data_IF_831302944626
#
_entry.id   IF_831302944626
#
_cell.length_a   1.000
_cell.length_b   1.000
_cell.length_c   1.000
_cell.angle_alpha   90.00
_cell.angle_beta   90.00
_cell.angle_gamma   90.00
#
_symmetry.space_group_name_H-M   'P 1'
#
loop_
_entity.id
_entity.type
_entity.pdbx_description
1 polymer ?
#
# COMPACT_ATOMS: atom_id res chain seq x y z
N UNK A 1 -4.87 -14.94 2.87
CA UNK A 1 -5.52 -16.17 2.32
C UNK A 1 -4.75 -17.11 2.88
N UNK A 2 -6.11 -18.82 3.35
CA UNK A 2 -5.46 -19.92 3.44
C UNK A 2 -4.88 -20.68 2.44
N UNK A 3 -3.70 -21.15 2.36
CA UNK A 3 -3.17 -21.73 1.08
C UNK A 3 -3.80 -23.33 1.10
N UNK A 4 -4.78 -23.75 1.53
CA UNK A 4 -5.70 -24.49 1.00
C UNK A 4 -6.83 -24.00 0.23
N UNK A 5 -7.64 -23.01 0.74
CA UNK A 5 -8.27 -22.55 -0.13
C UNK A 5 -7.80 -22.10 -1.55
N UNK A 6 -6.59 -21.21 -1.51
CA UNK A 6 -5.60 -20.93 -2.94
C UNK A 6 -5.64 -22.31 -3.97
N UNK A 7 -5.44 -23.49 -2.85
CA UNK A 7 -5.19 -24.74 -4.01
C UNK A 7 -6.15 -25.17 -4.32
N UNK A 8 -7.21 -25.02 -3.73
CA UNK A 8 -8.73 -25.49 -4.15
C UNK A 8 -9.60 -24.55 -5.17
N UNK A 9 -9.12 -23.04 -5.04
CA UNK A 9 -9.40 -21.97 -6.27
C UNK A 9 -8.77 -22.42 -7.32
N UNK A 10 -7.13 -22.75 -7.39
CA UNK A 10 -6.47 -22.71 -8.51
C UNK A 10 -6.52 -23.82 -9.07
N UNK A 11 -6.81 -25.41 -8.68
CA UNK A 11 -7.57 -26.51 -8.66
C UNK A 11 -8.91 -26.21 -9.70
N UNK A 12 -9.79 -25.83 -8.90
CA UNK A 12 -11.11 -25.00 -9.82
C UNK A 12 -10.85 -24.44 -11.26
N UNK A 13 -9.92 -23.24 -11.36
CA UNK A 13 -9.80 -23.00 -12.78
C UNK A 13 -9.32 -23.35 -13.16
N UNK A 14 -7.85 -24.13 -13.20
CA UNK A 14 -7.33 -25.22 -14.35
C UNK A 14 -8.10 -26.13 -14.60
N UNK A 15 -9.16 -26.95 -13.30
CA UNK A 15 -9.66 -27.56 -14.23
C UNK A 15 -11.29 -27.09 -15.15
N UNK A 16 -10.74 -26.01 -14.98
CA UNK A 16 -12.09 -25.18 -16.63
C UNK A 16 -11.41 -24.91 -17.86
N UNK A 17 -10.17 -24.24 -17.47
CA UNK A 17 -9.17 -24.07 -18.63
C UNK A 17 -8.74 -25.25 -19.09
N UNK A 18 -8.14 -26.43 -18.61
CA UNK A 18 -8.21 -27.64 -19.46
C UNK A 18 -9.03 -28.54 -20.12
N UNK A 19 -10.80 -28.59 -19.52
CA UNK A 19 -11.48 -28.48 -20.64
C UNK A 19 -12.26 -28.12 -21.32
N UNK A 20 -11.92 -27.06 -21.09
CA UNK A 20 -12.06 -25.67 -22.13
C UNK A 20 -11.15 -26.00 -24.12
N UNK A 21 -10.09 -26.18 -23.32
CA UNK A 21 -8.72 -26.97 -24.24
C UNK A 21 -9.16 -28.30 -24.87
N UNK A 22 -10.45 -28.80 -24.70
CA UNK A 22 -10.62 -29.53 -25.28
C UNK A 22 -10.04 -31.61 -24.21
N UNK A 23 -9.71 -31.28 -22.93
CA UNK A 23 -9.77 -32.74 -21.94
C UNK A 23 -10.94 -32.72 -21.19
N UNK A 24 -11.14 -34.29 -21.58
CA UNK A 24 -12.02 -34.92 -21.19
C UNK A 24 -12.63 -34.52 -19.29
N UNK A 25 -13.50 -34.58 -18.72
CA UNK A 25 -13.34 -34.82 -17.24
C UNK A 25 -12.67 -35.47 -16.77
N UNK A 26 -12.65 -36.87 -16.95
CA UNK A 26 -11.40 -38.43 -16.93
C UNK A 26 -9.99 -37.70 -16.65
N UNK A 27 -9.64 -37.19 -17.83
CA UNK A 27 -8.21 -36.84 -18.08
C UNK A 27 -8.04 -35.60 -16.98
N UNK A 28 -9.01 -35.12 -16.94
CA UNK A 28 -8.16 -33.48 -16.00
C UNK A 28 -8.43 -34.17 -14.74
N UNK A 29 -9.54 -35.09 -14.40
CA UNK A 29 -9.35 -35.11 -13.02
C UNK A 29 -8.12 -36.43 -12.50
N UNK A 30 -7.90 -36.97 -13.64
CA UNK A 30 -5.88 -37.91 -13.58
C UNK A 30 -5.25 -36.76 -12.96
N UNK A 31 -5.18 -35.92 -14.18
CA UNK A 31 -3.92 -34.80 -13.95
C UNK A 31 -3.84 -34.14 -13.04
N UNK A 32 -5.18 -33.77 -12.41
CA UNK A 32 -5.08 -32.83 -11.08
C UNK A 32 -5.01 -33.68 -9.94
N UNK A 33 -5.17 -35.17 -10.07
CA UNK A 33 -5.10 -35.93 -9.17
C UNK A 33 -6.46 -35.77 -7.87
N UNK A 34 -7.62 -35.33 -9.24
CA UNK A 34 -8.81 -35.20 -8.41
C UNK A 34 -10.14 -36.26 -8.61
N UNK A 35 -11.32 -36.35 -8.40
CA UNK A 35 -12.47 -37.29 -8.53
C UNK A 35 -13.04 -36.65 -10.16
N UNK A 36 -13.53 -37.73 -10.74
CA UNK A 36 -14.03 -36.99 -11.72
C UNK A 36 -15.63 -36.18 -11.76
N UNK A 37 -16.52 -36.36 -10.08
CA UNK A 37 -17.13 -35.36 -9.21
C UNK A 37 -16.57 -34.50 -9.00
N UNK A 38 -15.40 -34.16 -8.45
CA UNK A 38 -14.74 -32.68 -8.18
C UNK A 38 -14.33 -32.14 -9.20
N UNK A 39 -14.41 -32.47 -10.38
CA UNK A 39 -14.13 -31.89 -11.60
C UNK A 39 -14.92 -31.42 -12.16
N UNK A 40 -16.38 -31.93 -12.42
CA UNK A 40 -17.76 -31.76 -12.86
C UNK A 40 -18.24 -30.66 -11.74
N UNK A 41 -17.95 -30.32 -10.27
CA UNK A 41 -18.28 -29.55 -9.46
C UNK A 41 -17.66 -27.99 -9.66
N UNK A 42 -16.52 -28.31 -9.66
CA UNK A 42 -15.35 -27.12 -10.64
C UNK A 42 -16.00 -26.31 -11.96
N UNK A 43 -16.37 -27.25 -12.73
CA UNK A 43 -17.11 -26.97 -14.37
C UNK A 43 -18.20 -26.29 -13.83
N UNK A 44 -19.18 -27.04 -13.04
CA UNK A 44 -20.43 -26.24 -12.62
C UNK A 44 -20.16 -25.16 -12.15
N UNK A 45 -19.56 -24.55 -11.69
CA UNK A 45 -19.75 -23.47 -10.79
C UNK A 45 -19.95 -23.72 -9.22
N UNK A 46 -20.80 -25.40 -8.94
CA UNK A 46 -20.94 -25.30 -7.81
C UNK A 46 -19.90 -25.69 -6.55
N UNK A 47 -18.64 -25.29 -6.87
CA UNK A 47 -17.73 -25.67 -5.68
C UNK A 47 -16.60 -24.28 -6.39
N UNK A 48 -15.78 -24.14 -5.55
CA UNK A 48 -15.06 -23.01 -5.72
C UNK A 48 -15.24 -21.39 -5.24
N UNK A 49 -16.70 -21.02 -4.82
CA UNK A 49 -17.27 -19.56 -4.01
C UNK A 49 -16.85 -18.57 -4.72
N UNK A 50 -16.80 -17.81 -4.19
CA UNK A 50 -16.40 -16.28 -4.05
C UNK A 50 -15.32 -16.26 -4.88
N UNK A 51 -13.87 -17.04 -4.08
CA UNK A 51 -12.73 -16.74 -4.03
C UNK A 51 -12.11 -16.97 -5.70
N UNK A 52 -13.20 -17.99 -6.35
CA UNK A 52 -12.66 -18.14 -7.58
C UNK A 52 -13.27 -17.33 -8.67
N UNK A 53 -14.36 -16.73 -8.70
CA UNK A 53 -14.68 -15.34 -9.03
C UNK A 53 -13.70 -14.32 -9.11
N UNK A 54 -13.64 -14.19 -8.32
CA UNK A 54 -12.40 -12.88 -7.77
C UNK A 54 -10.72 -13.27 -8.41
N UNK A 55 -10.52 -14.64 -8.25
CA UNK A 55 -9.21 -15.06 -9.00
C UNK A 55 -9.58 -14.87 -10.45
N UNK A 56 -10.75 -15.39 -10.90
CA UNK A 56 -10.89 -15.01 -12.49
C UNK A 56 -11.14 -13.66 -12.98
N UNK A 57 -11.13 -12.67 -11.88
CA UNK A 57 -10.99 -11.46 -12.60
C UNK A 57 -9.55 -10.32 -12.41
N UNK A 58 -8.64 -11.27 -12.05
CA UNK A 58 -7.07 -10.84 -11.71
C UNK A 58 -6.79 -11.16 -13.13
N UNK A 59 -6.19 -10.67 -14.22
CA UNK A 59 -5.41 -10.90 -15.28
C UNK A 59 -3.93 -11.24 -15.22
N UNK A 60 -3.46 -11.08 -14.07
CA UNK A 60 -1.85 -11.62 -13.75
C UNK A 60 -2.33 -13.29 -13.12
N UNK A 61 -3.36 -13.37 -12.45
CA UNK A 61 -3.31 -15.02 -11.83
C UNK A 61 -4.05 -15.62 -13.75
N UNK A 62 -5.02 -15.03 -14.07
CA UNK A 62 -5.49 -16.17 -15.38
C UNK A 62 -4.45 -16.09 -16.26
N UNK A 63 -3.34 -15.09 -15.86
CA UNK A 63 -2.23 -15.22 -17.13
C UNK A 63 -1.25 -16.56 -16.51
N UNK A 64 -1.41 -16.80 -15.33
CA UNK A 64 -0.72 -17.70 -14.73
C UNK A 64 -1.24 -19.02 -15.08
N UNK A 65 -2.35 -19.35 -14.92
CA UNK A 65 -3.48 -20.27 -14.57
C UNK A 65 -3.26 -20.85 -15.97
N UNK A 66 -3.61 -20.28 -17.33
CA UNK A 66 -3.99 -20.15 -18.61
C UNK A 66 -2.26 -20.74 -18.83
N UNK A 67 -1.30 -19.96 -18.81
CA UNK A 67 0.27 -20.68 -19.14
C UNK A 67 0.06 -22.20 -18.84
N UNK A 68 -0.13 -22.30 -17.25
CA UNK A 68 -0.07 -23.74 -16.47
C UNK A 68 -1.34 -24.51 -17.26
N UNK A 69 -2.30 -24.56 -17.70
CA UNK A 69 -2.96 -25.21 -18.51
C UNK A 69 -2.25 -25.46 -19.88
N UNK A 70 -1.68 -24.33 -20.43
CA UNK A 70 -1.29 -24.72 -21.76
C UNK A 70 -0.35 -25.80 -21.78
N UNK A 71 0.69 -25.88 -20.78
CA UNK A 71 2.16 -26.96 -20.48
C UNK A 71 1.20 -28.45 -20.16
N UNK A 72 0.15 -28.20 -19.32
CA UNK A 72 -0.69 -29.22 -18.90
C UNK A 72 -1.55 -29.97 -20.39
N UNK A 73 -1.87 -29.34 -21.12
CA UNK A 73 -2.35 -29.71 -22.07
C UNK A 73 -1.40 -30.36 -23.01
N UNK A 74 -0.10 -29.98 -23.45
CA UNK A 74 1.12 -30.36 -23.85
C UNK A 74 1.49 -31.45 -23.46
N UNK A 75 1.67 -31.46 -21.98
CA UNK A 75 1.98 -33.29 -21.40
C UNK A 75 0.90 -34.23 -21.33
N UNK A 76 0.18 -33.45 -21.52
CA UNK A 76 -1.24 -35.01 -21.26
C UNK A 76 -1.31 -35.22 -23.21
N UNK A 77 -1.14 -34.35 -24.13
CA UNK A 77 -0.96 -34.67 -25.36
C UNK A 77 0.11 -35.59 -26.08
N UNK A 78 1.07 -35.50 -24.73
CA UNK A 78 2.72 -36.20 -24.99
C UNK A 78 2.54 -37.80 -24.38
N UNK A 79 1.48 -38.19 -23.40
CA UNK A 79 1.56 -39.49 -22.82
C UNK A 79 1.59 -39.25 -21.60
N UNK A 80 1.96 -37.85 -20.83
CA UNK A 80 2.16 -38.01 -19.39
C UNK A 80 0.83 -38.09 -18.64
N UNK A 81 0.49 -38.89 -17.77
CA UNK A 81 -0.48 -39.25 -17.16
C UNK A 81 -0.52 -39.15 -15.88
N UNK A 82 -0.53 -37.98 -14.42
CA UNK A 82 0.03 -38.17 -13.50
C UNK A 82 -0.87 -36.72 -13.15
N UNK A 83 -1.19 -36.78 -11.48
CA UNK A 83 -1.32 -35.52 -10.37
C UNK A 83 -0.16 -34.96 -10.83
N UNK A 84 -0.32 -33.61 -10.88
CA UNK A 84 0.15 -32.37 -11.16
C UNK A 84 0.59 -31.76 -9.31
N UNK A 85 1.85 -31.55 -9.30
CA UNK A 85 1.95 -30.62 -7.80
C UNK A 85 1.93 -29.32 -8.22
N UNK A 86 0.74 -28.72 -7.52
CA UNK A 86 -0.14 -27.10 -7.91
C UNK A 86 0.25 -26.13 -6.69
N UNK A 87 1.60 -26.59 -5.81
CA UNK A 87 1.72 -25.96 -4.67
C UNK A 87 2.05 -24.96 -4.87
N UNK A 88 2.86 -24.79 -5.82
CA UNK A 88 3.66 -23.65 -6.17
C UNK A 88 3.06 -22.50 -6.71
N UNK A 89 2.54 -22.77 -7.62
CA UNK A 89 1.36 -22.12 -8.13
C UNK A 89 0.12 -21.57 -6.95
N UNK A 90 0.19 -22.09 -6.33
CA UNK A 90 -1.05 -21.84 -5.36
C UNK A 90 -0.49 -20.89 -3.84
N UNK A 91 0.77 -20.99 -3.98
CA UNK A 91 2.04 -20.06 -2.86
C UNK A 91 1.98 -19.08 -4.09
N UNK A 92 2.50 -18.68 -5.00
CA UNK A 92 2.34 -17.62 -5.95
C UNK A 92 0.92 -17.22 -6.36
N UNK A 93 0.19 -17.69 -6.21
CA UNK A 93 -1.34 -16.88 -6.42
C UNK A 93 -1.99 -16.32 -5.39
N UNK A 94 -1.49 -17.18 -3.88
CA UNK A 94 -1.59 -16.77 -2.68
C UNK A 94 -1.22 -15.52 -1.91
N UNK A 95 0.31 -15.28 -2.80
CA UNK A 95 1.38 -14.36 -2.41
C UNK A 95 0.52 -12.72 -3.40
N UNK A 96 0.19 -12.98 -4.54
CA UNK A 96 -0.84 -11.94 -5.19
C UNK A 96 -1.55 -11.22 -4.50
N UNK A 97 -2.35 -12.32 -4.12
CA UNK A 97 -3.43 -11.82 -3.04
C UNK A 97 -3.47 -11.40 -2.35
N UNK A 98 -2.51 -11.59 -1.10
CA UNK A 98 -2.05 -11.21 0.25
C UNK A 98 -1.43 -9.51 -0.33
N UNK A 99 -0.48 -9.46 -1.13
CA UNK A 99 -0.13 -8.19 -1.42
C UNK A 99 -1.34 -7.43 -1.63
N UNK A 100 -1.84 -7.76 -2.96
CA UNK A 100 -3.22 -6.87 -3.50
C UNK A 100 -4.31 -6.37 -2.10
N UNK A 101 -4.56 -7.24 -1.67
CA UNK A 101 -5.39 -6.65 0.46
C UNK A 101 -4.65 -6.23 0.47
N UNK A 102 -2.98 -6.32 1.07
CA UNK A 102 -2.53 -5.33 1.97
C UNK A 102 -2.20 -3.81 1.29
N UNK A 103 -2.74 -3.99 -0.49
CA UNK A 103 -2.58 -2.61 -1.01
C UNK A 103 -3.74 -1.88 -0.85
N UNK A 104 -5.17 -2.41 -0.63
CA UNK A 104 -6.05 -1.76 -0.74
C UNK A 104 -6.58 -1.82 0.87
N UNK A 105 -6.14 -2.43 1.95
CA UNK A 105 -6.63 -2.29 3.09
C UNK A 105 -5.47 -0.76 3.57
N UNK A 106 -4.60 -0.43 2.85
CA UNK A 106 -3.28 0.48 2.71
C UNK A 106 -3.72 1.67 2.10
N UNK A 107 -4.72 1.60 0.84
CA UNK A 107 -5.50 2.63 0.52
C UNK A 107 -6.21 3.29 1.43
N UNK A 108 -7.56 2.22 1.73
CA UNK A 108 -8.38 2.70 2.55
C UNK A 108 -8.02 3.26 3.86
N UNK A 109 -6.94 3.18 4.92
CA UNK A 109 -6.09 3.68 5.70
C UNK A 109 -6.18 5.00 5.47
N UNK A 110 -5.19 4.98 4.71
CA UNK A 110 -4.71 6.35 3.66
C UNK A 110 -6.65 7.60 3.59
N UNK A 111 -6.81 6.85 2.97
CA UNK A 111 -8.18 7.69 2.51
C UNK A 111 -8.85 8.05 3.50
N UNK A 112 -9.11 6.90 4.82
CA UNK A 112 -9.50 7.65 6.00
C UNK A 112 -8.75 8.35 6.97
N UNK A 113 -7.75 8.70 6.90
CA UNK A 113 -6.84 9.52 7.74
C UNK A 113 -7.17 10.84 7.06
N UNK A 114 -6.79 11.10 5.72
CA UNK A 114 -7.33 12.46 4.72
C UNK A 114 -8.44 12.81 5.42
N UNK A 115 -9.46 12.16 5.35
CA UNK A 115 -10.89 12.62 5.96
C UNK A 115 -10.84 12.89 7.87
N UNK A 116 -10.30 12.48 8.25
CA UNK A 116 -9.91 13.36 9.41
C UNK A 116 -9.09 14.03 9.53
N UNK A 117 -7.80 14.04 8.65
CA UNK A 117 -7.38 15.67 8.69
C UNK A 117 -7.94 16.35 8.17
N UNK A 118 -8.46 16.49 7.32
CA UNK A 118 -9.67 17.63 6.84
C UNK A 118 -10.74 18.09 7.67
N UNK A 119 -11.39 16.95 8.47
CA UNK A 119 -12.12 17.54 9.80
C UNK A 119 -11.71 18.25 10.27
N UNK A 120 -10.56 17.85 11.17
CA UNK A 120 -9.51 18.31 12.25
C UNK A 120 -9.19 19.42 11.83
N UNK A 121 -8.62 20.04 10.60
CA UNK A 121 -8.54 21.40 10.02
C UNK A 121 -10.04 22.13 9.92
N UNK A 122 -11.00 21.82 9.67
CA UNK A 122 -12.26 22.60 9.33
C UNK A 122 -12.50 22.62 10.92
N UNK A 123 -12.76 22.01 11.72
CA UNK A 123 -13.17 22.21 13.49
C UNK A 123 -11.99 23.12 13.66
N UNK A 124 -10.76 23.11 13.90
CA UNK A 124 -9.79 23.87 14.36
C UNK A 124 -10.00 25.36 13.61
N UNK A 125 -10.24 25.54 12.32
CA UNK A 125 -10.62 26.50 11.56
C UNK A 125 -11.88 27.28 12.53
N UNK A 126 -12.64 26.87 12.74
CA UNK A 126 -14.18 27.19 13.50
C UNK A 126 -13.47 27.66 14.40
N UNK A 127 -12.99 26.65 15.38
CA UNK A 127 -12.21 27.04 16.47
C UNK A 127 -11.76 28.78 16.41
N UNK A 128 -10.74 28.98 15.51
CA UNK A 128 -10.25 30.05 15.64
C UNK A 128 -11.13 31.12 15.69
N UNK A 129 -12.09 31.30 14.41
CA UNK A 129 -12.70 32.08 14.43
C UNK A 129 -13.90 32.72 16.06
N UNK A 130 -14.18 31.61 16.92
CA UNK A 130 -14.65 31.58 18.25
C UNK A 130 -13.69 32.60 18.72
N UNK A 131 -12.65 32.06 19.31
CA UNK A 131 -11.69 33.03 20.16
C UNK A 131 -11.54 33.84 19.72
N UNK A 132 -10.69 34.68 21.41
CA UNK A 132 -10.68 36.07 20.95
C UNK A 132 -9.78 36.47 21.29
N UNK A 133 -8.88 35.73 22.24
CA UNK A 133 -7.07 35.57 21.94
C UNK A 133 -6.60 35.07 21.11
N UNK A 134 -5.45 36.49 20.63
CA UNK A 134 -4.89 36.21 19.78
C UNK A 134 -4.01 35.49 18.98
N UNK A 135 -3.19 34.68 20.97
CA UNK A 135 -2.69 33.81 20.97
C UNK A 135 -3.06 32.35 20.58
N UNK A 136 -4.06 31.95 21.32
CA UNK A 136 -5.07 30.80 21.33
C UNK A 136 -5.50 30.85 19.84
N UNK A 137 -6.08 31.94 19.23
CA UNK A 137 -6.15 31.87 17.89
C UNK A 137 -5.04 31.87 16.71
N UNK A 138 -4.07 32.10 17.23
CA UNK A 138 -2.48 31.13 16.33
C UNK A 138 -2.45 29.60 16.36
N UNK A 139 -2.87 29.14 17.92
CA UNK A 139 -2.50 27.82 18.26
C UNK A 139 -3.48 26.85 16.90
N UNK A 140 -4.64 26.97 17.14
CA UNK A 140 -5.77 27.11 16.26
C UNK A 140 -5.77 26.88 14.40
N UNK A 141 -5.26 28.14 14.27
CA UNK A 141 -4.79 28.35 12.74
C UNK A 141 -3.33 27.55 12.57
N UNK A 142 -2.81 27.02 13.44
CA UNK A 142 -1.34 26.10 13.11
C UNK A 142 -1.87 25.03 12.55
N UNK A 143 -2.86 24.56 13.69
CA UNK A 143 -3.47 22.88 14.00
C UNK A 143 -4.35 23.02 12.63
N UNK A 144 -4.99 24.02 12.42
CA UNK A 144 -5.89 23.72 11.06
C UNK A 144 -4.63 23.51 9.61
N UNK A 145 -3.66 24.42 9.84
CA UNK A 145 -2.44 24.85 8.25
C UNK A 145 -1.72 23.12 8.42
N UNK A 146 -1.56 22.43 9.24
CA UNK A 146 -1.03 21.32 9.75
C UNK A 146 -1.58 20.18 9.48
N UNK A 147 -3.01 19.94 9.75
CA UNK A 147 -3.97 19.19 8.99
C UNK A 147 -4.14 19.02 7.47
N UNK A 148 -4.40 20.33 6.68
CA UNK A 148 -4.13 20.62 5.59
C UNK A 148 -2.79 20.26 4.81
N UNK A 149 -1.73 20.43 5.35
CA UNK A 149 -0.70 19.79 4.77
C UNK A 149 -0.53 18.52 5.02
N UNK A 150 -0.87 18.00 5.84
CA UNK A 150 -1.25 16.57 5.89
C UNK A 150 -1.83 15.73 5.49
N UNK A 151 -3.27 16.20 4.80
CA UNK A 151 -4.19 15.71 4.18
C UNK A 151 -3.33 15.66 2.33
N UNK A 152 -2.66 16.25 1.90
CA UNK A 152 -2.01 17.31 0.82
C UNK A 152 -0.92 16.44 0.75
N UNK A 153 0.08 15.69 1.62
CA UNK A 153 1.01 14.73 1.93
C UNK A 153 0.68 13.27 1.76
N UNK A 154 -0.63 13.00 2.39
CA UNK A 154 -1.48 11.77 2.48
C UNK A 154 -1.97 11.16 1.32
N UNK A 155 -2.44 12.62 0.10
CA UNK A 155 -3.04 12.49 -1.02
C UNK A 155 -1.85 12.02 -2.17
N UNK A 156 -0.67 12.54 -2.22
CA UNK A 156 0.40 12.49 -2.45
C UNK A 156 1.22 11.16 -2.22
N UNK A 157 1.18 10.46 -1.03
CA UNK A 157 1.50 9.40 -1.11
C UNK A 157 0.57 8.22 -1.75
N UNK A 158 -0.57 8.40 -1.94
CA UNK A 158 -1.92 7.64 -2.67
C UNK A 158 -1.37 7.75 -3.62
N UNK A 159 -1.73 8.87 -4.69
CA UNK A 159 -1.06 8.91 -5.88
C UNK A 159 0.48 8.55 -6.32
N UNK A 160 1.25 8.25 -5.62
CA UNK A 160 2.43 7.72 -5.54
C UNK A 160 2.24 5.91 -5.76
N UNK A 161 1.38 5.69 -4.37
CA UNK A 161 1.29 4.21 -4.62
C UNK A 161 0.60 3.75 -5.93
N UNK A 162 -0.67 4.42 -5.96
CA UNK A 162 -1.71 4.30 -7.12
C UNK A 162 -0.94 4.61 -8.63
N UNK A 163 0.04 5.04 -8.57
CA UNK A 163 0.84 5.26 -10.33
C UNK A 163 0.43 6.54 -11.11
N UNK A 164 -0.10 7.03 -9.86
CA UNK A 164 -0.09 8.75 -10.65
C UNK A 164 0.35 9.79 -10.40
N UNK A 165 1.51 9.69 -9.31
CA UNK A 165 2.85 10.16 -9.70
C UNK A 165 4.01 9.32 -9.59
N UNK A 166 5.25 9.97 -10.12
CA UNK A 166 6.31 9.11 -10.29
C UNK A 166 7.33 10.07 -9.69
N UNK A 167 8.49 9.85 -8.36
CA UNK A 167 9.27 9.99 -8.11
C UNK A 167 10.70 10.32 -9.22
N UNK A 168 10.67 11.75 -9.25
CA UNK A 168 12.30 12.04 -9.95
C UNK A 168 13.66 11.95 -9.70
N UNK A 169 14.42 12.06 -9.47
CA UNK A 169 15.90 11.90 -8.63
C UNK A 169 15.75 13.39 -7.88
N UNK A 170 16.83 13.43 -6.64
CA UNK A 170 16.97 14.37 -6.36
C UNK A 170 18.01 15.61 -6.92
N UNK A 171 17.87 16.51 -7.46
CA UNK A 171 18.45 17.68 -8.57
C UNK A 171 18.58 19.03 -7.30
N UNK A 172 19.38 18.21 -6.23
CA UNK A 172 20.04 19.20 -5.02
C UNK A 172 21.48 18.55 -4.32
N UNK A 173 22.59 19.59 -4.57
CA UNK A 173 23.56 19.60 -4.23
C UNK A 173 24.13 18.67 -2.45
N UNK A 174 24.83 18.40 -2.62
CA UNK A 174 25.17 17.73 -1.30
C UNK A 174 25.42 18.97 -0.26
N UNK A 175 26.63 20.00 -0.50
CA UNK A 175 27.34 20.88 -0.03
C UNK A 175 25.65 21.98 0.92
N UNK A 176 24.49 22.31 -0.57
CA UNK A 176 23.50 23.43 0.02
C UNK A 176 22.31 22.16 1.25
N UNK A 177 22.38 20.85 0.91
CA UNK A 177 21.61 20.15 2.16
C UNK A 177 22.31 20.12 3.44
N UNK A 178 24.11 20.71 3.39
CA UNK A 178 24.73 20.41 4.31
C UNK A 178 24.81 21.76 5.11
N UNK A 179 25.03 22.78 4.08
CA UNK A 179 24.01 24.17 4.27
C UNK A 179 23.06 24.53 5.70
N UNK A 180 22.00 23.83 5.01
CA UNK A 180 20.69 23.96 5.55
C UNK A 180 20.54 22.91 6.51
N UNK A 181 21.32 22.02 6.69
CA UNK A 181 21.29 21.39 8.21
C UNK A 181 21.47 22.08 9.25
N UNK A 182 22.67 22.87 9.18
CA UNK A 182 23.26 23.40 9.76
C UNK A 182 22.86 24.79 10.24
N UNK A 183 22.13 25.30 9.60
CA UNK A 183 20.78 26.42 9.89
C UNK A 183 19.80 25.86 10.64
N UNK A 184 19.40 24.84 10.14
CA UNK A 184 17.97 24.60 11.27
C UNK A 184 18.61 23.97 12.53
N UNK A 185 19.65 23.39 12.88
CA UNK A 185 20.30 23.33 14.20
C UNK A 185 20.73 23.62 14.97
N UNK A 186 20.97 24.99 14.61
CA UNK A 186 21.68 26.40 14.95
C UNK A 186 20.45 27.13 15.71
N UNK A 187 19.29 26.84 15.01
CA UNK A 187 18.21 27.99 15.39
C UNK A 187 17.86 27.37 16.79
N UNK A 188 17.67 25.98 17.49
CA UNK A 188 17.33 25.70 18.67
C UNK A 188 17.55 26.41 19.93
N UNK A 189 19.38 26.89 19.47
CA UNK A 189 19.65 27.22 20.46
C UNK A 189 19.24 28.78 21.05
N UNK A 190 18.86 29.47 19.65
CA UNK A 190 18.00 31.12 20.07
C UNK A 190 17.23 31.07 21.15
N UNK A 191 16.72 30.30 21.08
CA UNK A 191 14.72 30.35 21.74
C UNK A 191 14.83 30.00 23.09
N UNK A 192 15.78 29.63 23.53
CA UNK A 192 15.67 28.77 24.95
C UNK A 192 15.63 29.81 25.86
N UNK A 193 16.28 30.95 25.62
CA UNK A 193 15.70 31.95 26.91
C UNK A 193 14.28 32.67 26.84
N UNK A 194 13.72 32.69 25.56
CA UNK A 194 12.12 32.54 25.54
C UNK A 194 11.21 31.55 26.96
N UNK A 195 11.67 30.60 27.01
CA UNK A 195 10.92 29.68 28.09
C UNK A 195 10.69 30.28 29.08
N UNK A 196 11.45 31.55 29.85
CA UNK A 196 11.44 32.29 30.88
C UNK A 196 9.88 33.00 31.18
N UNK A 197 9.32 32.67 29.85
CA UNK A 197 8.11 33.63 30.04
C UNK A 197 6.45 32.82 30.47
N UNK A 198 6.21 33.86 31.64
CA UNK A 198 5.45 33.14 32.56
C UNK A 198 4.11 32.74 31.36
N UNK A 199 3.70 33.20 30.57
CA UNK A 199 2.02 32.52 29.57
C UNK A 199 2.04 31.41 29.27
N UNK A 200 1.62 30.48 29.76
CA UNK A 200 1.12 29.35 29.49
C UNK A 200 0.91 28.74 28.07
N UNK A 201 0.27 30.05 27.29
CA UNK A 201 -0.60 30.03 25.61
C UNK A 201 0.88 30.24 25.27
N UNK A 202 1.77 31.39 25.21
CA UNK A 202 2.93 31.70 24.51
C UNK A 202 4.29 30.35 24.87
N UNK A 203 4.33 29.61 25.88
CA UNK A 203 4.90 28.38 26.20
C UNK A 203 4.71 27.55 24.80
N UNK A 204 3.02 27.38 24.44
CA UNK A 204 2.70 26.13 23.26
C UNK A 204 3.38 26.51 22.31
N UNK A 205 3.52 28.12 22.27
CA UNK A 205 3.42 28.65 20.81
C UNK A 205 5.29 28.85 20.68
N UNK A 206 5.99 28.73 21.78
CA UNK A 206 7.29 28.67 21.73
C UNK A 206 7.77 27.07 21.52
N UNK A 207 7.83 25.51 21.84
CA UNK A 207 7.19 25.19 21.90
C UNK A 207 6.70 23.91 20.66
N UNK A 208 5.66 25.02 19.34
CA UNK A 208 5.48 24.61 18.36
C UNK A 208 7.05 25.05 17.48
N UNK A 209 7.24 25.94 17.86
CA UNK A 209 8.18 26.63 16.88
C UNK A 209 9.51 25.38 16.78
N UNK A 210 9.43 25.15 18.39
CA UNK A 210 11.17 24.14 18.01
C UNK A 210 11.05 22.73 18.38
N UNK A 211 9.74 22.41 18.22
CA UNK A 211 9.22 21.15 17.23
C UNK A 211 8.84 20.96 15.83
N UNK A 212 9.15 22.00 14.78
CA UNK A 212 9.16 22.36 13.59
C UNK A 212 10.64 22.60 13.47
N UNK A 213 11.34 22.62 14.37
CA UNK A 213 12.97 22.81 13.87
C UNK A 213 13.28 21.90 14.40
N UNK A 214 12.99 20.50 15.04
CA UNK A 214 13.73 19.47 14.99
C UNK A 214 13.16 18.56 13.92
N UNK A 215 11.96 19.01 13.56
CA UNK A 215 11.46 18.67 11.93
C UNK A 215 12.11 18.56 10.67
N UNK A 216 12.33 19.74 10.63
CA UNK A 216 12.88 20.04 9.62
C UNK A 216 14.19 19.56 9.79
N UNK A 217 15.28 19.67 10.85
CA UNK A 217 16.45 18.83 10.59
C UNK A 217 16.38 17.25 10.09
N UNK A 218 15.69 16.78 10.71
CA UNK A 218 15.20 15.35 10.41
C UNK A 218 14.77 15.18 9.22
N UNK A 219 14.17 15.82 8.81
CA UNK A 219 13.60 15.54 7.09
C UNK A 219 14.89 15.92 5.66
N UNK A 220 16.09 17.04 6.50
CA UNK A 220 16.92 17.56 5.68
C UNK A 220 18.00 16.29 5.52
N UNK A 221 18.13 15.90 7.28
CA UNK A 221 19.07 14.45 7.24
C UNK A 221 17.99 13.16 6.19
N UNK A 222 17.09 13.17 6.59
CA UNK A 222 16.59 12.26 5.09
C UNK A 222 16.79 12.02 4.28
N UNK A 223 16.93 13.56 3.46
CA UNK A 223 17.13 14.40 2.21
C UNK A 223 18.80 13.45 1.72
N UNK A 224 19.42 14.00 2.89
CA UNK A 224 20.88 13.99 2.57
C UNK A 224 21.15 12.27 2.42
N UNK A 225 20.84 11.55 2.82
CA UNK A 225 20.60 10.07 3.13
C UNK A 225 19.98 9.55 1.68
N UNK A 226 19.20 9.94 1.26
CA UNK A 226 18.65 9.12 -0.35
C UNK A 226 19.15 9.71 -1.21
N UNK A 227 19.94 11.01 -1.16
CA UNK A 227 21.06 11.82 -2.03
C UNK A 227 21.77 11.05 -2.80
N UNK A 228 22.51 10.61 -1.44
CA UNK A 228 24.06 9.62 -1.12
C UNK A 228 23.13 8.34 -1.87
N UNK A 229 21.95 7.72 -1.92
CA UNK A 229 21.95 6.21 -2.38
C UNK A 229 21.34 5.95 -3.80
N UNK A 230 21.15 7.49 -4.75
CA UNK A 230 20.83 7.71 -5.90
C UNK A 230 22.56 7.52 -6.80
N UNK A 231 23.24 7.88 -5.91
CA UNK A 231 25.03 7.80 -6.84
C UNK A 231 25.29 6.25 -6.85
N UNK A 232 24.47 4.44 -7.09
CA UNK A 232 25.04 3.47 -7.31
C UNK A 232 24.08 3.19 -7.92
#
# INVERSE_FOLDING_TARGET
MSFERALSAVRALLARELVERGLSVNETAKLLGLTAAAVSMYISGKRGGELVQELAKDERVMGLIKNHADILVDAARKGIRGPVDLTELAKVISNIMSQRGQHADLEELIRSRIRLEQETASRAMTYSYKVKNPLIRALFMQIAADSLRHAEILTMILDYLGGRLRAEGIDLNEEELEVLAAEEGSMRESIADLYRIGDPVLRALILSIELDEEKHFQLIRTLQLAARQGKH
#
